data_IF_333543268034
#
_entry.id   IF_333543268034
#
_cell.length_a   1.000
_cell.length_b   1.000
_cell.length_c   1.000
_cell.angle_alpha   90.00
_cell.angle_beta   90.00
_cell.angle_gamma   90.00
#
_symmetry.space_group_name_H-M   'P 1'
#
loop_
_entity.id
_entity.type
_entity.pdbx_description
1 polymer ?
#
# COMPACT_ATOMS: atom_id res chain seq x y z
N UNK A 1 -42.45 -6.95 19.37
CA UNK A 1 -42.39 -5.86 19.35
C UNK A 1 -41.61 -5.17 17.99
N UNK A 2 -42.84 -4.48 17.18
CA UNK A 2 -41.96 -3.83 15.79
C UNK A 2 -40.61 -3.06 15.74
N UNK A 3 -39.70 -3.32 14.99
CA UNK A 3 -38.79 -2.44 14.85
C UNK A 3 -39.22 -1.71 13.84
N UNK A 4 -39.02 -0.46 14.53
CA UNK A 4 -39.45 0.84 14.16
C UNK A 4 -37.83 1.33 13.44
N UNK A 5 -38.03 2.03 12.34
CA UNK A 5 -36.94 3.18 11.94
C UNK A 5 -36.90 4.52 13.08
N UNK A 6 -35.72 5.13 12.76
CA UNK A 6 -35.88 6.56 13.64
C UNK A 6 -36.73 7.60 12.76
N UNK A 7 -37.15 6.99 11.40
CA UNK A 7 -37.68 8.16 10.82
C UNK A 7 -39.52 8.00 11.24
N UNK A 8 -39.74 6.93 11.81
CA UNK A 8 -41.27 6.33 12.23
C UNK A 8 -41.27 6.76 13.25
N UNK A 9 -40.54 6.60 14.33
CA UNK A 9 -40.62 6.82 15.62
C UNK A 9 -40.69 8.04 15.91
N UNK A 10 -40.00 9.15 14.65
CA UNK A 10 -39.56 10.99 15.26
C UNK A 10 -41.30 11.20 14.82
N UNK A 11 -42.24 10.47 13.74
CA UNK A 11 -43.17 10.67 13.35
C UNK A 11 -44.44 10.34 14.55
N UNK A 12 -44.05 9.32 15.00
CA UNK A 12 -45.26 9.18 15.98
C UNK A 12 -45.00 9.73 17.24
N UNK A 13 -43.74 10.29 17.57
CA UNK A 13 -43.31 11.52 18.80
C UNK A 13 -44.10 12.78 18.33
N UNK A 14 -44.02 12.96 17.01
CA UNK A 14 -45.17 14.14 16.63
C UNK A 14 -46.04 13.87 16.51
N UNK A 15 -47.07 13.12 16.42
CA UNK A 15 -48.44 12.63 16.25
C UNK A 15 -48.83 12.56 17.75
N UNK A 16 -48.47 11.86 18.11
CA UNK A 16 -48.65 11.92 19.92
C UNK A 16 -48.50 13.23 20.94
N UNK A 17 -47.36 13.35 20.50
CA UNK A 17 -46.88 14.75 21.78
C UNK A 17 -46.91 16.57 20.96
N UNK A 18 -46.98 16.07 19.87
CA UNK A 18 -46.57 17.65 18.96
C UNK A 18 -45.83 18.46 19.15
N UNK A 19 -44.40 17.60 19.27
CA UNK A 19 -43.04 18.11 19.60
C UNK A 19 -42.10 17.54 18.23
N UNK A 20 -42.16 18.09 17.70
CA UNK A 20 -41.20 17.99 16.48
C UNK A 20 -39.59 17.82 16.96
N UNK A 21 -38.93 16.55 16.60
CA UNK A 21 -38.16 15.89 17.41
C UNK A 21 -37.24 15.45 15.70
N UNK A 22 -36.31 15.44 15.16
CA UNK A 22 -35.33 15.26 14.02
C UNK A 22 -35.20 13.83 14.36
N UNK A 23 -35.22 12.84 13.03
CA UNK A 23 -34.50 11.95 13.00
C UNK A 23 -32.70 11.37 14.16
N UNK A 24 -32.33 12.70 13.54
CA UNK A 24 -30.74 12.74 13.71
C UNK A 24 -30.75 13.13 15.11
N UNK A 25 -31.64 13.67 16.15
CA UNK A 25 -31.53 13.73 17.30
C UNK A 25 -31.94 12.66 17.86
N UNK A 26 -33.23 11.62 17.27
CA UNK A 26 -33.56 10.94 18.04
C UNK A 26 -32.12 9.72 18.30
N UNK A 27 -31.48 9.44 16.85
CA UNK A 27 -30.21 8.74 16.66
C UNK A 27 -28.84 9.09 16.98
N UNK A 28 -29.06 10.77 17.82
CA UNK A 28 -27.65 11.11 18.98
C UNK A 28 -27.75 10.56 20.16
N UNK A 29 -29.16 10.52 20.51
CA UNK A 29 -29.90 10.65 22.53
C UNK A 29 -29.31 9.07 22.17
N UNK A 30 -29.97 7.99 21.32
CA UNK A 30 -29.66 6.55 21.60
C UNK A 30 -28.36 6.13 21.18
N UNK A 31 -27.64 6.99 20.19
CA UNK A 31 -26.06 6.74 20.56
C UNK A 31 -25.44 6.86 21.67
N UNK A 32 -26.10 7.90 22.26
CA UNK A 32 -25.67 8.41 23.76
C UNK A 32 -25.74 7.45 24.98
N UNK A 33 -27.00 6.59 24.82
CA UNK A 33 -27.55 5.68 25.55
C UNK A 33 -26.88 4.29 25.11
N UNK A 34 -26.19 4.50 24.44
CA UNK A 34 -25.03 2.83 23.92
C UNK A 34 -26.19 2.10 23.17
N UNK A 35 -27.76 2.07 23.00
CA UNK A 35 -28.62 1.14 22.52
C UNK A 35 -28.56 1.30 20.54
N UNK A 36 -27.62 2.21 20.13
CA UNK A 36 -26.98 2.32 19.05
C UNK A 36 -25.17 2.08 18.87
N UNK A 37 -25.17 1.08 17.53
CA UNK A 37 -23.49 1.04 17.06
C UNK A 37 -23.16 2.30 17.19
N UNK A 38 -21.87 3.03 17.07
CA UNK A 38 -20.79 3.61 17.30
C UNK A 38 -20.92 3.86 15.90
N UNK A 39 -20.59 5.05 15.39
CA UNK A 39 -20.07 5.01 14.08
C UNK A 39 -18.76 4.11 13.81
N UNK A 40 -17.61 4.35 14.54
CA UNK A 40 -16.65 3.47 14.50
C UNK A 40 -16.93 2.15 14.53
N UNK A 41 -18.02 1.31 15.02
CA UNK A 41 -18.39 -0.17 14.74
C UNK A 41 -19.15 -0.21 13.78
N UNK A 42 -19.94 0.88 13.40
CA UNK A 42 -20.50 0.54 12.11
C UNK A 42 -19.80 0.14 10.74
N UNK A 43 -18.49 0.90 10.63
CA UNK A 43 -17.56 1.03 9.95
C UNK A 43 -16.87 -0.49 10.04
N UNK A 44 -16.47 -0.83 11.12
CA UNK A 44 -15.65 -1.82 11.29
C UNK A 44 -16.87 -3.53 11.23
N UNK A 45 -18.30 -3.40 11.64
CA UNK A 45 -18.92 -4.22 11.16
C UNK A 45 -19.03 -4.35 9.46
N UNK A 46 -18.88 -3.46 8.77
CA UNK A 46 -18.70 -3.29 7.57
C UNK A 46 -17.84 -3.62 6.80
N UNK A 47 -16.23 -3.55 7.22
CA UNK A 47 -15.32 -4.34 6.61
C UNK A 47 -15.12 -5.32 6.73
N UNK A 48 -15.91 -6.25 8.18
CA UNK A 48 -16.10 -7.48 8.82
C UNK A 48 -16.84 -8.56 7.79
N UNK A 49 -17.79 -7.59 7.22
CA UNK A 49 -18.92 -8.21 6.12
C UNK A 49 -18.71 -7.99 4.69
N UNK A 50 -16.81 -7.55 4.34
CA UNK A 50 -16.56 -7.55 3.18
C UNK A 50 -17.81 -5.95 2.42
N UNK A 51 -18.20 -5.09 3.05
CA UNK A 51 -19.09 -4.47 1.93
C UNK A 51 -18.09 -3.09 2.27
N UNK A 52 -16.91 -2.67 2.40
CA UNK A 52 -15.80 -1.76 2.69
C UNK A 52 -14.67 -2.25 3.00
N UNK A 53 -13.63 -1.66 2.45
CA UNK A 53 -12.06 -2.46 2.10
C UNK A 53 -11.24 -1.30 2.77
N UNK A 54 -10.34 -1.57 2.89
CA UNK A 54 -9.00 -0.44 3.28
C UNK A 54 -8.26 -0.81 2.11
N UNK A 55 -8.49 -1.31 1.07
CA UNK A 55 -7.43 -1.74 -0.13
C UNK A 55 -7.28 -0.35 -0.81
N UNK A 56 -7.92 0.55 -0.74
CA UNK A 56 -8.05 2.35 -1.82
C UNK A 56 -6.92 3.07 -0.72
N UNK A 57 -6.78 2.65 0.88
CA UNK A 57 -6.39 3.11 1.90
C UNK A 57 -4.64 2.64 2.09
N UNK A 58 -4.06 1.48 0.97
CA UNK A 58 -3.13 1.46 1.46
C UNK A 58 -1.90 2.39 0.81
N UNK A 59 -0.95 3.04 1.59
CA UNK A 59 -0.91 3.88 1.67
C UNK A 59 0.49 3.82 0.43
N UNK A 60 0.58 4.06 -0.61
CA UNK A 60 1.54 4.72 -1.69
C UNK A 60 3.02 4.10 -1.02
N UNK A 61 3.76 3.12 -1.70
CA UNK A 61 4.86 2.79 -0.60
C UNK A 61 5.71 4.16 -0.85
N UNK A 62 6.44 4.80 0.04
CA UNK A 62 6.58 5.97 0.23
C UNK A 62 8.22 6.15 -0.77
N UNK A 63 7.96 6.90 -1.51
CA UNK A 63 9.23 7.00 -2.71
C UNK A 63 10.74 6.79 -2.02
N UNK A 64 10.79 7.16 -0.85
CA UNK A 64 12.06 6.90 -0.32
C UNK A 64 12.49 5.06 0.30
N UNK A 65 11.20 4.24 0.84
CA UNK A 65 11.26 3.12 0.64
C UNK A 65 11.88 2.42 -0.66
N UNK A 66 10.99 3.20 -2.05
CA UNK A 66 11.53 2.52 -3.44
C UNK A 66 12.60 2.77 -3.31
N UNK A 67 13.63 3.77 -2.89
CA UNK A 67 14.63 4.85 -3.18
C UNK A 67 15.74 4.47 -2.46
N UNK A 68 15.48 4.01 -0.94
CA UNK A 68 16.44 2.79 -0.12
C UNK A 68 17.92 2.36 -1.01
N UNK A 69 19.05 3.39 -0.83
CA UNK A 69 20.00 2.64 -1.30
C UNK A 69 20.55 1.33 -0.72
N UNK A 70 21.47 0.56 -1.60
CA UNK A 70 21.67 -0.72 -1.14
C UNK A 70 23.04 -0.39 -0.26
N UNK A 71 22.26 -1.62 1.02
CA UNK A 71 23.69 -1.29 1.77
C UNK A 71 24.76 -1.68 1.66
N UNK A 72 25.82 -1.71 1.55
CA UNK A 72 27.37 -1.85 1.60
C UNK A 72 27.73 -2.89 1.91
N UNK A 73 27.20 -3.68 2.98
CA UNK A 73 27.10 -5.15 2.72
C UNK A 73 26.64 -6.11 2.05
N UNK A 74 25.38 -6.18 1.61
CA UNK A 74 24.52 -6.31 0.79
C UNK A 74 25.43 -6.09 -0.59
N UNK A 75 25.97 -5.25 -1.22
CA UNK A 75 26.41 -4.63 -2.45
C UNK A 75 27.78 -5.61 -2.11
N UNK A 76 28.92 -5.78 -1.67
CA UNK A 76 30.10 -6.87 -1.21
C UNK A 76 29.42 -7.65 -1.06
N UNK A 77 28.71 -8.52 -0.68
CA UNK A 77 27.81 -9.94 -0.90
C UNK A 77 27.44 -10.66 -2.08
N UNK A 78 26.76 -9.34 -2.88
CA UNK A 78 26.28 -9.51 -4.44
C UNK A 78 27.86 -9.57 -5.30
N UNK A 79 28.72 -8.88 -5.31
CA UNK A 79 29.99 -8.59 -6.24
C UNK A 79 30.76 -10.19 -5.82
N UNK A 80 30.74 -10.24 -4.73
CA UNK A 80 31.54 -11.79 -4.43
C UNK A 80 30.66 -13.10 -4.94
N UNK A 81 29.21 -13.30 -4.98
CA UNK A 81 28.43 -13.92 -5.27
C UNK A 81 29.05 -14.20 -6.97
N UNK A 82 29.19 -13.02 -7.80
CA UNK A 82 28.89 -12.94 -9.37
C UNK A 82 30.50 -12.80 -9.72
N UNK A 83 31.35 -13.42 -8.41
CA UNK A 83 33.20 -13.60 -8.87
C UNK A 83 33.37 -11.94 -9.13
N UNK A 84 33.24 -11.04 -8.85
CA UNK A 84 33.46 -9.74 -9.29
C UNK A 84 33.35 -9.86 -10.88
N UNK A 85 32.76 -9.68 -11.43
CA UNK A 85 32.26 -9.79 -13.10
C UNK A 85 31.09 -9.36 -13.17
N UNK A 86 30.77 -8.99 -14.74
CA UNK A 86 29.46 -8.73 -15.10
C UNK A 86 29.07 -9.98 -15.19
N UNK A 87 27.61 -10.29 -15.47
CA UNK A 87 27.14 -11.38 -15.37
C UNK A 87 26.59 -11.71 -16.66
N UNK A 88 26.76 -10.42 -17.17
CA UNK A 88 26.19 -10.44 -19.10
C UNK A 88 26.86 -10.59 -20.11
N UNK A 89 28.42 -10.10 -19.90
CA UNK A 89 29.57 -9.86 -20.58
C UNK A 89 30.50 -10.51 -20.02
N UNK A 90 31.09 -10.91 -18.80
CA UNK A 90 32.33 -11.10 -18.25
C UNK A 90 33.11 -10.52 -17.82
N UNK A 91 33.01 -8.94 -17.96
CA UNK A 91 33.64 -7.59 -17.64
C UNK A 91 33.76 -7.52 -16.18
N UNK A 92 35.75 -7.45 -16.33
CA UNK A 92 35.90 -7.23 -14.78
C UNK A 92 35.96 -5.83 -13.81
N UNK A 93 36.57 -5.68 -12.87
CA UNK A 93 36.74 -4.33 -12.75
C UNK A 93 38.01 -3.01 -13.69
N UNK A 94 38.68 -4.27 -13.78
CA UNK A 94 39.93 -3.60 -14.84
C UNK A 94 39.58 -3.07 -16.14
N UNK A 95 38.66 -3.91 -17.35
CA UNK A 95 37.95 -3.58 -17.84
C UNK A 95 36.80 -2.31 -18.21
N UNK A 96 35.82 -2.68 -17.19
CA UNK A 96 34.53 -1.66 -17.02
C UNK A 96 34.18 -1.15 -15.16
N UNK A 97 33.66 -0.51 -14.76
CA UNK A 97 32.69 -0.48 -13.69
C UNK A 97 31.88 -0.89 -13.47
N UNK A 98 32.02 -1.80 -12.33
CA UNK A 98 31.06 -2.88 -12.14
C UNK A 98 29.81 -1.49 -11.06
N UNK A 99 28.76 -2.45 -11.30
CA UNK A 99 27.62 -1.90 -10.81
C UNK A 99 26.57 -2.98 -10.15
N UNK A 100 25.34 -2.45 -9.37
CA UNK A 100 24.68 -3.38 -8.58
C UNK A 100 23.14 -3.03 -9.91
N UNK A 101 22.70 -3.96 -10.83
CA UNK A 101 21.62 -3.76 -10.82
C UNK A 101 20.50 -4.56 -10.45
N UNK A 102 19.46 -3.82 -10.63
CA UNK A 102 18.02 -4.74 -10.30
C UNK A 102 17.02 -5.64 -11.02
N UNK A 103 16.72 -6.64 -11.43
CA UNK A 103 16.67 -7.65 -12.48
C UNK A 103 15.08 -7.31 -12.46
N UNK A 104 14.36 -7.13 -11.72
CA UNK A 104 13.30 -6.21 -11.67
C UNK A 104 13.60 -4.89 -11.19
N UNK A 105 12.91 -3.89 -12.52
CA UNK A 105 13.60 -3.08 -12.17
C UNK A 105 12.64 -2.32 -10.94
N UNK A 106 13.37 -1.40 -10.10
CA UNK A 106 12.49 -0.49 -8.91
C UNK A 106 11.05 0.15 -9.67
N UNK A 107 11.07 0.41 -10.62
CA UNK A 107 9.37 1.22 -11.31
C UNK A 107 8.38 0.38 -11.43
N UNK A 108 9.11 -0.91 -11.60
CA UNK A 108 8.16 -2.07 -11.58
C UNK A 108 7.96 -2.95 -10.35
N UNK A 109 8.52 -2.05 -9.11
CA UNK A 109 7.56 -2.81 -7.88
C UNK A 109 9.46 -4.00 -7.39
N UNK A 110 10.15 -3.57 -8.44
CA UNK A 110 11.81 -4.82 -7.89
C UNK A 110 12.27 -4.21 -6.26
N UNK A 111 12.48 -5.29 -5.85
CA UNK A 111 13.25 -4.75 -4.25
C UNK A 111 14.82 -4.91 -4.66
N UNK A 112 15.29 -4.96 -3.01
CA UNK A 112 16.73 -5.05 -2.79
C UNK A 112 16.97 -6.29 -2.68
N UNK A 113 16.25 -7.39 -2.74
CA UNK A 113 16.12 -9.15 -2.40
C UNK A 113 17.65 -8.99 -2.47
N UNK A 114 18.12 -10.11 -2.04
CA UNK A 114 19.57 -10.59 -2.59
C UNK A 114 19.34 -11.00 -4.21
N UNK A 115 18.35 -12.12 -4.04
CA UNK A 115 17.80 -12.53 -5.34
C UNK A 115 17.70 -11.71 -6.42
N UNK A 116 16.82 -10.65 -6.82
CA UNK A 116 16.82 -9.41 -7.35
C UNK A 116 17.78 -8.52 -7.54
N UNK A 117 19.13 -8.76 -7.28
CA UNK A 117 20.17 -8.03 -7.60
C UNK A 117 21.34 -8.73 -8.29
N UNK A 118 22.14 -8.20 -9.55
CA UNK A 118 22.99 -8.77 -9.86
C UNK A 118 24.03 -7.65 -10.15
N UNK A 119 25.34 -8.19 -10.33
CA UNK A 119 26.10 -7.29 -11.01
C UNK A 119 26.29 -7.14 -12.79
N UNK A 120 26.20 -5.89 -12.88
CA UNK A 120 26.77 -5.78 -14.31
C UNK A 120 27.77 -4.76 -14.50
N UNK A 121 28.97 -4.55 -15.83
CA UNK A 121 29.33 -3.21 -15.95
C UNK A 121 28.47 -2.01 -16.63
N UNK A 122 29.54 -1.01 -16.43
CA UNK A 122 28.40 -0.08 -16.58
C UNK A 122 28.22 0.24 -18.30
N UNK A 123 27.82 -0.59 -18.94
CA UNK A 123 27.83 -0.41 -20.61
C UNK A 123 26.00 -1.45 -21.01
N UNK A 124 26.98 -2.59 -20.16
CA UNK A 124 25.14 -3.77 -20.23
C UNK A 124 24.67 -3.22 -19.60
N UNK A 125 24.55 -2.41 -18.01
CA UNK A 125 23.64 -1.66 -17.41
C UNK A 125 22.60 -0.74 -18.30
N UNK A 126 23.94 0.00 -18.89
CA UNK A 126 23.17 1.07 -19.56
C UNK A 126 22.10 0.88 -21.04
N UNK A 127 22.71 -0.27 -21.92
CA UNK A 127 22.38 -1.47 -22.40
C UNK A 127 20.99 -1.66 -22.49
N UNK A 128 20.58 -2.29 -21.01
CA UNK A 128 19.67 -2.64 -20.19
C UNK A 128 18.63 -1.51 -19.97
N UNK A 129 19.03 -0.61 -19.95
CA UNK A 129 17.80 0.84 -19.71
C UNK A 129 17.67 1.39 -20.77
N UNK A 130 17.87 1.10 -22.08
CA UNK A 130 17.92 1.97 -23.58
C UNK A 130 16.48 0.63 -24.37
N UNK A 131 16.79 -0.63 -23.77
CA UNK A 131 16.29 -1.91 -24.74
C UNK A 131 14.96 -1.95 -23.69
N UNK A 132 14.57 -1.99 -22.32
CA UNK A 132 13.48 -2.19 -21.67
C UNK A 132 12.76 -0.86 -21.87
N UNK A 133 11.44 -0.89 -22.55
CA UNK A 133 10.59 0.20 -22.96
C UNK A 133 9.95 0.59 -21.78
N UNK A 134 10.05 1.61 -20.82
CA UNK A 134 9.32 2.40 -19.82
C UNK A 134 8.11 2.50 -20.39
N UNK A 135 7.47 1.43 -19.90
CA UNK A 135 5.35 1.50 -19.79
C UNK A 135 5.46 2.96 -19.07
N UNK A 136 5.24 4.23 -19.79
CA UNK A 136 4.96 5.29 -18.91
C UNK A 136 3.96 5.67 -18.07
#
# INVERSE_FOLDING_TARGET
MDNLSTIEISEKIFRETKISISPRAIQKRLKGLGLIRSFSDAFNIAIKKGRKSYAHLRKSIKSCELRRGINLRLRYEIFKRDGFKCVLCGNTPKESRLVIDHIIPVVDGGTNDFLNLRTLCFDCNQGKMISEERKR
#
